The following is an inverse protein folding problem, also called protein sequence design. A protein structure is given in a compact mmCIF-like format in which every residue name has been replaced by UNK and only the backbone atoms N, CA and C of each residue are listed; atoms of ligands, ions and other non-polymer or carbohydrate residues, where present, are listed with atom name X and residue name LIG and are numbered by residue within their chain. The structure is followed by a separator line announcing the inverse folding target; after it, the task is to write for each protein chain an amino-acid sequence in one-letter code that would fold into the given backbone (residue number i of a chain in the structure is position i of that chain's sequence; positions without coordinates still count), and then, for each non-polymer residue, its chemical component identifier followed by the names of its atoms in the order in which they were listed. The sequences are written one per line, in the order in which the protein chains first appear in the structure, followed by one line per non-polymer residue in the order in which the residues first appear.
data_IF_360817873074
#
_entry.id   IF_360817873074
#
_cell.length_a   1.000
_cell.length_b   1.000
_cell.length_c   1.000
_cell.angle_alpha   90.00
_cell.angle_beta   90.00
_cell.angle_gamma   90.00
#
_symmetry.space_group_name_H-M   'P 1'
#
loop_
_entity.id
_entity.type
_entity.pdbx_description
1 polymer ?
#
# COMPACT_ATOMS: atom_id res chain seq x y z
N UNK A 1 -21.67 11.00 8.92
CA UNK A 1 -20.30 11.17 9.75
C UNK A 1 -19.76 9.83 9.66
N UNK A 2 -18.55 9.83 8.09
CA UNK A 2 -17.85 9.20 7.80
C UNK A 2 -16.86 9.35 9.19
N UNK A 3 -16.83 8.28 9.89
CA UNK A 3 -15.59 8.16 11.15
C UNK A 3 -14.45 7.67 10.46
N UNK A 4 -13.67 8.39 10.37
CA UNK A 4 -12.59 8.25 9.67
C UNK A 4 -11.59 6.48 10.36
N UNK A 5 -11.85 5.78 9.01
CA UNK A 5 -11.71 4.46 9.45
C UNK A 5 -9.85 4.46 8.85
N UNK A 6 -9.52 5.36 8.93
CA UNK A 6 -8.14 5.61 8.13
C UNK A 6 -7.22 5.23 8.84
N UNK A 7 -7.18 4.54 10.48
CA UNK A 7 -6.37 4.19 11.20
C UNK A 7 -6.91 2.70 12.19
N UNK A 8 -8.47 2.51 12.02
CA UNK A 8 -8.92 1.67 12.84
C UNK A 8 -8.63 0.34 13.35
N UNK A 9 -6.99 0.15 13.94
CA UNK A 9 -6.55 -0.34 14.36
C UNK A 9 -5.38 -0.26 15.66
N UNK A 10 -5.42 -1.16 16.59
CA UNK A 10 -4.50 -0.35 17.77
C UNK A 10 -3.23 -0.10 17.19
N UNK A 11 -2.75 0.37 15.80
CA UNK A 11 -1.36 0.66 15.50
C UNK A 11 -1.62 1.74 14.53
N UNK A 12 -2.19 2.85 14.71
CA UNK A 12 -1.95 4.36 13.47
C UNK A 12 -0.90 3.90 12.43
N UNK A 13 -0.08 2.97 12.85
CA UNK A 13 1.46 3.13 11.49
C UNK A 13 1.69 1.28 11.25
N UNK A 14 2.13 1.74 10.25
CA UNK A 14 2.02 -0.23 9.96
C UNK A 14 3.25 -0.76 10.19
N UNK A 15 4.69 0.29 10.34
CA UNK A 15 6.11 -0.15 10.41
C UNK A 15 5.90 -0.10 12.04
N UNK A 16 7.03 -1.33 12.45
CA UNK A 16 7.24 -1.28 13.99
C UNK A 16 7.59 0.04 14.49
N UNK A 17 8.52 0.41 13.81
CA UNK A 17 9.58 1.19 14.04
C UNK A 17 9.30 2.85 13.27
N UNK A 18 8.68 3.73 13.04
CA UNK A 18 8.19 5.26 12.54
C UNK A 18 9.13 6.34 13.28
N UNK A 19 9.84 6.72 12.46
CA UNK A 19 10.48 8.34 13.61
C UNK A 19 9.27 9.06 13.80
N UNK A 20 9.92 9.31 15.20
CA UNK A 20 9.19 10.46 15.92
C UNK A 20 8.46 11.43 14.95
N UNK A 21 8.99 12.26 14.16
CA UNK A 21 9.08 13.47 13.47
C UNK A 21 7.79 12.80 12.34
N UNK A 22 7.99 11.97 12.03
CA UNK A 22 6.83 11.22 11.16
C UNK A 22 5.90 11.08 11.35
N UNK A 23 5.42 10.23 12.87
CA UNK A 23 4.80 9.69 14.17
C UNK A 23 4.01 10.82 13.38
N UNK A 24 4.32 12.20 14.50
CA UNK A 24 3.58 13.48 14.78
C UNK A 24 2.77 13.69 13.44
N UNK A 25 3.31 14.08 12.25
CA UNK A 25 3.08 14.83 11.10
C UNK A 25 2.06 14.03 10.87
N UNK A 26 1.93 12.86 11.03
CA UNK A 26 0.83 11.47 10.31
C UNK A 26 -0.70 11.38 11.46
N UNK A 27 -0.07 11.48 12.52
CA UNK A 27 -1.00 12.05 13.87
C UNK A 27 -1.60 13.48 13.51
N UNK A 28 -1.16 14.81 13.51
CA UNK A 28 -1.96 15.90 12.71
C UNK A 28 -2.63 15.63 11.97
N UNK A 29 -2.10 14.29 10.59
CA UNK A 29 -2.55 14.61 9.41
C UNK A 29 -4.47 13.62 10.00
N UNK A 30 -4.38 13.13 10.84
CA UNK A 30 -5.56 12.28 11.46
C UNK A 30 -6.41 13.55 12.14
N UNK A 31 -5.69 14.36 12.89
CA UNK A 31 -6.68 15.42 13.55
C UNK A 31 -6.99 16.54 12.52
N UNK A 32 -7.19 16.69 11.30
CA UNK A 32 -6.89 17.50 10.59
C UNK A 32 -8.42 17.72 10.10
N UNK A 33 -8.66 18.89 10.57
CA UNK A 33 -10.33 19.18 9.86
C UNK A 33 -11.00 19.09 8.49
N UNK A 34 -10.31 19.23 7.08
CA UNK A 34 -10.54 19.53 6.18
C UNK A 34 -9.93 18.03 5.55
N UNK A 35 -10.69 17.95 4.57
CA UNK A 35 -9.66 16.63 3.83
C UNK A 35 -8.63 17.08 2.55
N UNK A 36 -8.54 18.26 2.74
CA UNK A 36 -7.29 19.00 1.79
C UNK A 36 -5.98 19.27 3.17
N UNK A 37 -6.44 19.74 4.08
CA UNK A 37 -5.20 19.39 5.41
C UNK A 37 -4.99 18.71 5.63
N UNK A 38 -5.40 17.19 5.41
CA UNK A 38 -5.14 15.43 5.98
C UNK A 38 -4.26 15.62 4.45
N UNK A 39 -4.54 15.75 3.35
CA UNK A 39 -4.13 15.76 1.81
C UNK A 39 -2.66 15.94 1.66
N UNK A 40 -2.52 17.47 2.24
CA UNK A 40 -1.49 18.32 2.54
C UNK A 40 -0.47 17.73 3.37
N UNK A 41 -1.00 17.16 4.70
CA UNK A 41 0.04 16.58 5.55
C UNK A 41 0.74 15.63 4.93
N UNK A 42 -0.53 14.93 4.74
CA UNK A 42 0.39 12.92 4.30
C UNK A 42 1.05 13.10 2.82
N UNK A 43 1.08 14.17 2.42
CA UNK A 43 2.19 14.72 0.90
C UNK A 43 3.27 15.25 1.52
N UNK A 44 3.33 16.16 2.42
CA UNK A 44 4.57 16.40 3.28
C UNK A 44 5.69 15.69 3.99
N UNK A 45 4.44 14.40 4.36
CA UNK A 45 5.16 13.33 5.05
C UNK A 45 5.66 12.72 4.18
N UNK A 46 5.61 11.99 2.62
CA UNK A 46 6.13 11.58 1.83
C UNK A 46 7.43 12.11 1.26
N UNK A 47 6.97 13.45 1.01
CA UNK A 47 8.14 14.76 0.88
C UNK A 47 9.40 14.51 1.90
N UNK A 48 9.17 14.23 3.09
CA UNK A 48 10.04 14.49 3.97
C UNK A 48 10.94 12.83 4.26
N UNK A 49 10.08 12.09 4.27
CA UNK A 49 10.54 10.88 4.79
C UNK A 49 10.47 9.88 3.26
N UNK A 50 10.65 10.10 2.10
CA UNK A 50 10.56 9.05 0.70
C UNK A 50 10.91 7.59 0.79
N UNK A 51 11.77 7.30 2.34
CA UNK A 51 12.27 6.11 2.38
C UNK A 51 11.50 5.16 4.18
N UNK A 52 10.20 6.34 3.95
CA UNK A 52 9.56 5.35 5.62
C UNK A 52 7.96 4.97 4.79
N UNK A 53 8.28 3.33 5.02
CA UNK A 53 6.61 2.58 4.44
C UNK A 53 5.85 3.90 4.50
N UNK A 54 5.41 4.21 6.27
CA UNK A 54 4.55 4.86 6.55
C UNK A 54 3.71 6.09 5.94
N UNK A 55 4.63 6.89 5.11
CA UNK A 55 4.61 8.02 4.84
C UNK A 55 3.58 7.98 3.41
N UNK A 56 3.93 6.78 2.94
CA UNK A 56 3.71 6.35 1.73
C UNK A 56 2.27 5.65 1.31
N UNK A 57 2.08 4.66 2.91
CA UNK A 57 1.04 4.05 3.14
C UNK A 57 -0.07 4.68 3.57
N UNK A 58 -0.03 6.00 3.99
CA UNK A 58 -0.68 6.85 4.89
C UNK A 58 -1.82 7.58 3.60
N UNK A 59 -1.15 7.59 2.87
CA UNK A 59 -1.29 8.71 1.55
C UNK A 59 -1.89 8.10 0.37
N UNK A 60 -1.73 6.60 0.05
CA UNK A 60 -2.54 6.21 -0.89
C UNK A 60 -3.91 5.04 0.16
N UNK A 61 -3.72 5.43 1.34
CA UNK A 61 -4.67 4.83 2.20
C UNK A 61 -6.00 6.16 2.05
N UNK A 62 -5.39 7.22 2.32
CA UNK A 62 -6.28 8.29 2.11
C UNK A 62 -6.71 8.34 1.19
N UNK A 63 -6.45 8.49 -0.26
CA UNK A 63 -7.40 8.14 -1.19
C UNK A 63 -8.15 7.37 -1.39
N UNK A 64 -7.82 6.10 -0.90
CA UNK A 64 -8.84 4.53 -1.16
C UNK A 64 -9.97 4.68 -0.32
N UNK A 65 -9.92 5.50 0.97
CA UNK A 65 -10.79 5.74 1.87
C UNK A 65 -12.03 6.96 1.05
N UNK A 66 -11.20 7.77 0.10
CA UNK A 66 -12.10 9.02 -0.44
C UNK A 66 -12.50 8.37 -1.26
N UNK A 67 -12.83 7.43 -1.45
CA UNK A 67 -12.71 6.82 -3.01
C UNK A 67 -12.44 7.09 -4.77
N UNK A 68 -11.27 7.83 -4.38
CA UNK A 68 -10.03 8.68 -4.52
C UNK A 68 -9.29 7.38 -5.63
N UNK A 69 -9.56 6.53 -6.27
CA UNK A 69 -8.80 5.06 -6.35
C UNK A 69 -7.77 5.07 -7.42
N UNK A 70 -8.22 6.53 -8.37
CA UNK A 70 -7.30 6.72 -9.54
C UNK A 70 -6.21 7.16 -8.84
N UNK A 71 -6.09 8.27 -8.01
CA UNK A 71 -5.06 8.67 -7.52
C UNK A 71 -4.55 7.43 -5.96
N UNK A 72 -5.29 6.84 -5.88
CA UNK A 72 -4.82 5.71 -4.82
C UNK A 72 -3.51 5.50 -5.76
N UNK A 73 -4.34 4.32 -6.85
CA UNK A 73 -3.29 3.10 -7.70
C UNK A 73 -2.00 4.12 -8.26
N UNK A 74 -2.57 5.76 -8.53
CA UNK A 74 -1.06 6.71 -8.97
C UNK A 74 -0.02 6.36 -7.47
N UNK A 75 -0.75 7.06 -6.31
CA UNK A 75 0.24 6.77 -4.94
C UNK A 75 0.79 5.65 -4.66
N UNK A 76 0.21 4.73 -4.98
CA UNK A 76 0.96 3.29 -4.91
C UNK A 76 1.84 2.85 -5.72
N UNK A 77 1.72 3.34 -7.02
CA UNK A 77 2.82 2.82 -8.00
C UNK A 77 4.26 3.94 -8.10
N UNK A 78 3.98 5.24 -7.29
CA UNK A 78 5.01 6.22 -6.94
C UNK A 78 5.78 5.04 -5.60
N UNK A 79 5.00 4.68 -4.98
CA UNK A 79 5.28 3.85 -3.79
C UNK A 79 6.00 2.77 -3.92
N UNK A 80 5.28 2.11 -4.99
CA UNK A 80 6.38 0.82 -5.50
C UNK A 80 8.11 1.12 -6.35
N UNK A 81 7.81 2.50 -6.80
CA UNK A 81 8.62 2.94 -7.76
C UNK A 81 10.32 3.43 -6.35
N UNK A 82 9.73 4.06 -5.45
CA UNK A 82 10.44 4.47 -4.60
C UNK A 82 11.18 3.58 -3.51
N UNK A 83 10.20 2.29 -3.19
CA UNK A 83 10.69 1.16 -2.27
C UNK A 83 11.56 0.72 -3.35
N UNK A 84 10.82 0.21 -4.60
CA UNK A 84 11.99 -0.39 -5.29
C UNK A 84 13.81 0.14 -5.21
N UNK A 85 13.73 1.53 -5.64
CA UNK A 85 14.63 2.77 -6.03
C UNK A 85 15.61 2.40 -4.84
N UNK A 86 14.73 2.33 -3.05
CA UNK A 86 15.91 2.37 -1.96
C UNK A 86 16.29 0.69 -2.23
N UNK A 87 15.45 -0.46 -2.08
CA UNK A 87 16.23 -1.77 -1.66
C UNK A 87 17.06 -2.02 -3.08
N UNK A 88 16.64 -1.88 -3.73
CA UNK A 88 17.98 -1.85 -5.38
C UNK A 88 17.50 -2.90 -5.96
N UNK A 89 16.31 -3.32 -6.38
CA UNK A 89 15.32 -4.13 -6.84
C UNK A 89 14.74 -4.01 -8.32
N UNK A 90 14.48 -4.54 -9.21
CA UNK A 90 13.69 -4.02 -10.39
C UNK A 90 12.44 -3.25 -9.92
N UNK A 91 11.80 -2.39 -10.78
CA UNK A 91 10.45 -1.70 -10.67
C UNK A 91 9.57 -1.92 -10.97
N UNK A 92 9.50 -3.06 -11.71
CA UNK A 92 8.70 -4.33 -12.63
C UNK A 92 8.43 -5.34 -11.64
N UNK A 93 7.22 -5.09 -11.00
CA UNK A 93 6.87 -6.33 -10.05
C UNK A 93 6.89 -7.70 -11.18
N UNK A 94 6.14 -7.70 -12.22
CA UNK A 94 6.47 -8.81 -13.29
C UNK A 94 7.85 -9.39 -13.34
N UNK A 95 8.67 -8.86 -12.87
CA UNK A 95 10.11 -9.38 -13.29
C UNK A 95 11.18 -9.65 -11.84
N UNK A 96 10.14 -9.65 -10.92
CA UNK A 96 10.61 -10.15 -9.58
C UNK A 96 10.28 -11.67 -9.54
N UNK A 97 11.15 -11.95 -8.27
CA UNK A 97 11.07 -13.52 -8.09
C UNK A 97 11.55 -13.52 -6.83
N UNK A 98 10.98 -14.61 -5.74
CA UNK A 98 11.67 -14.41 -4.25
C UNK A 98 13.09 -14.53 -4.10
N UNK A 99 14.04 -14.39 -5.08
CA UNK A 99 15.36 -14.00 -5.01
C UNK A 99 15.77 -12.66 -5.30
N UNK A 100 14.75 -11.67 -5.96
CA UNK A 100 15.25 -11.04 -5.95
C UNK A 100 15.59 -9.54 -4.77
N UNK A 101 14.90 -10.02 -3.46
CA UNK A 101 15.25 -9.04 -2.16
C UNK A 101 15.25 -10.23 -1.35
N UNK A 102 15.40 -9.75 -0.13
CA UNK A 102 15.05 -10.01 1.00
C UNK A 102 13.35 -10.16 1.37
N UNK A 103 12.22 -10.82 1.08
CA UNK A 103 10.92 -10.67 1.69
C UNK A 103 10.22 -10.69 2.95
N UNK A 104 11.90 -11.23 3.73
CA UNK A 104 11.28 -11.51 4.98
C UNK A 104 11.40 -10.05 5.75
N UNK A 105 11.93 -9.02 5.57
CA UNK A 105 11.84 -8.15 5.81
C UNK A 105 11.01 -7.06 6.49
N UNK A 106 10.50 -6.95 7.72
CA UNK A 106 9.70 -6.30 8.15
C UNK A 106 9.39 -4.47 8.70
N UNK A 107 10.31 -3.80 7.66
CA UNK A 107 10.93 -2.54 7.57
C UNK A 107 11.39 -2.23 6.37
N UNK A 108 11.59 -1.28 5.89
CA UNK A 108 12.63 -0.57 4.24
C UNK A 108 11.36 -1.10 3.43
N UNK A 109 12.41 -0.76 2.20
CA UNK A 109 11.54 -0.63 0.80
C UNK A 109 10.83 -2.21 0.77
N UNK A 110 11.54 -3.18 0.92
CA UNK A 110 10.93 -4.71 0.85
C UNK A 110 9.63 -4.66 1.45
N UNK A 111 9.12 -4.25 2.77
CA UNK A 111 8.30 -4.03 3.25
C UNK A 111 6.79 -3.16 2.89
N UNK A 112 7.61 -2.10 2.12
CA UNK A 112 6.51 -0.91 1.71
C UNK A 112 6.19 -1.81 0.15
N UNK A 113 6.67 -2.36 -0.65
CA UNK A 113 6.79 -3.08 -1.61
C UNK A 113 5.61 -4.05 -1.48
N UNK A 114 5.99 -4.91 -0.89
CA UNK A 114 5.45 -5.96 -0.63
C UNK A 114 2.97 -4.81 0.06
N UNK A 115 3.48 -4.39 0.92
CA UNK A 115 2.33 -3.81 1.15
C UNK A 115 1.60 -3.15 -0.01
N UNK A 116 2.19 -2.37 -0.92
CA UNK A 116 1.67 -1.65 -1.99
C UNK A 116 0.80 -2.41 -3.13
N UNK A 117 2.03 -3.99 -3.36
CA UNK A 117 0.93 -4.43 -4.01
C UNK A 117 -0.21 -5.25 -3.53
N UNK A 118 -0.05 -5.32 -2.54
CA UNK A 118 -1.74 -5.67 -1.95
C UNK A 118 -2.55 -4.69 -2.17
N UNK A 119 -2.10 -3.01 -1.65
CA UNK A 119 -2.92 -1.85 -2.21
C UNK A 119 -3.36 -1.94 -3.82
N UNK A 120 -2.13 -2.16 -4.50
CA UNK A 120 -2.70 -2.23 -5.89
C UNK A 120 -3.66 -3.39 -6.42
N UNK A 121 -3.26 -4.32 -5.71
CA UNK A 121 -4.61 -5.62 -6.41
C UNK A 121 -5.98 -4.92 -5.37
N UNK A 122 -5.94 -4.31 -3.95
CA UNK A 122 -7.50 -4.36 -3.67
C UNK A 122 -7.77 -3.13 -4.17
N UNK A 123 -7.08 -1.65 -4.71
CA UNK A 123 -7.50 -0.95 -5.76
C UNK A 123 -7.54 -1.27 -7.43
N UNK A 124 -7.02 -2.14 -7.38
CA UNK A 124 -7.69 -2.82 -8.56
C UNK A 124 -9.45 -3.20 -8.74
N UNK A 125 -9.29 -4.59 -7.61
CA UNK A 125 -10.84 -4.84 -7.21
C UNK A 125 -11.87 -3.87 -7.50
N UNK A 126 -11.73 -2.52 -6.62
CA UNK A 126 -12.31 -1.57 -6.25
C UNK A 126 -12.78 -0.74 -7.82
N UNK A 127 -11.90 -0.98 -8.75
CA UNK A 127 -11.82 -0.54 -9.56
C UNK A 127 -12.55 -1.47 -10.91
N UNK A 128 -12.70 -2.46 -10.84
CA UNK A 128 -13.05 -3.77 -11.54
C UNK A 128 -12.67 -4.31 -12.49
N UNK A 129 -11.14 -3.93 -12.19
CA UNK A 129 -10.07 -4.36 -13.20
C UNK A 129 -9.26 -6.05 -12.45
N UNK A 130 -10.47 -6.70 -12.40
CA UNK A 130 -10.29 -8.20 -11.89
C UNK A 130 -8.76 -8.96 -12.25
N UNK A 131 -9.02 -8.48 -13.58
CA UNK A 131 -7.51 -9.63 -14.39
C UNK A 131 -6.50 -8.94 -13.64
N UNK A 132 -6.53 -7.67 -13.64
CA UNK A 132 -5.32 -6.50 -13.38
C UNK A 132 -5.06 -6.52 -11.69
N UNK A 133 -5.92 -7.01 -11.06
CA UNK A 133 -5.92 -7.37 -9.83
C UNK A 133 -5.23 -8.57 -9.41
N UNK A 134 -5.88 -9.56 -10.06
CA UNK A 134 -5.07 -11.51 -9.92
C UNK A 134 -3.94 -11.06 -10.22
N UNK A 135 -3.23 -11.09 -11.30
CA UNK A 135 -1.70 -10.49 -11.44
C UNK A 135 -0.94 -10.04 -10.83
N UNK A 136 -1.65 -8.76 -10.10
CA UNK A 136 -0.78 -8.66 -8.76
C UNK A 136 -0.94 -9.29 -7.52
N UNK A 137 -1.85 -9.99 -7.31
CA UNK A 137 -1.78 -11.01 -5.87
C UNK A 137 -1.39 -11.97 -6.01
N UNK A 138 -1.53 -12.64 -6.73
CA UNK A 138 -0.28 -13.64 -7.47
C UNK A 138 0.71 -13.67 -7.62
N UNK A 139 1.28 -12.47 -7.70
CA UNK A 139 2.85 -11.74 -7.35
C UNK A 139 3.32 -11.54 -5.99
N UNK A 140 1.93 -11.04 -5.42
CA UNK A 140 2.50 -10.71 -3.57
C UNK A 140 2.27 -11.75 -3.22
N UNK A 141 1.52 -12.84 -3.49
CA UNK A 141 2.01 -14.43 -3.24
C UNK A 141 3.18 -15.46 -3.31
N UNK A 142 3.61 -14.92 -4.49
CA UNK A 142 4.74 -15.15 -5.14
C UNK A 142 6.28 -14.73 -4.18
N UNK A 143 6.11 -13.56 -3.90
CA UNK A 143 6.93 -12.73 -3.03
C UNK A 143 6.95 -12.97 -1.21
N UNK A 144 5.60 -13.47 -1.14
CA UNK A 144 5.30 -13.33 0.79
C UNK A 144 4.42 -14.88 0.57
N UNK A 145 5.60 -15.76 0.65
CA UNK A 145 4.58 -17.27 0.15
C UNK A 145 3.87 -17.70 1.80
N UNK A 146 4.03 -17.17 2.87
CA UNK A 146 3.32 -17.17 4.31
C UNK A 146 1.99 -16.45 4.98
N UNK A 147 2.01 -15.54 2.92
CA UNK A 147 0.66 -14.92 3.48
C UNK A 147 1.02 -13.51 4.33
N UNK A 148 1.80 -12.95 4.96
CA UNK A 148 1.82 -12.32 6.45
C UNK A 148 1.40 -10.67 5.66
N UNK A 149 1.55 -10.63 4.59
CA UNK A 149 0.85 -9.13 4.30
C UNK A 149 -0.52 -9.63 4.35
N UNK A 150 -1.28 -10.25 3.92
CA UNK A 150 -2.32 -11.20 3.60
C UNK A 150 -3.11 -10.24 2.14
N UNK A 151 -2.66 -10.63 1.35
CA UNK A 151 -3.01 -10.41 -0.05
C UNK A 151 -4.13 -11.46 -0.47
N UNK A 152 -3.76 -13.30 0.25
CA UNK A 152 -4.64 -14.03 -0.26
C UNK A 152 -6.11 -14.25 0.04
N UNK A 153 -6.73 -13.73 0.91
CA UNK A 153 -8.53 -13.65 0.84
C UNK A 153 -8.85 -12.61 -0.60
N UNK A 154 -7.61 -11.32 -0.66
CA UNK A 154 -7.64 -10.66 -2.01
C UNK A 154 -7.79 -11.58 -3.24
N UNK A 155 -7.12 -12.33 -3.64
CA UNK A 155 -6.44 -12.72 -4.35
C UNK A 155 -8.32 -13.91 -4.00
N UNK A 156 -8.73 -14.48 -3.67
CA UNK A 156 -9.47 -15.40 -3.42
C UNK A 156 -10.90 -14.54 -4.20
N UNK A 157 -11.11 -13.24 -4.00
CA UNK A 157 -12.36 -12.56 -4.40
C UNK A 157 -11.77 -12.67 -5.47
N UNK A 158 -10.79 -12.17 -6.48
CA UNK A 158 -10.36 -11.91 -7.48
C UNK A 158 -10.63 -13.12 -8.57
N UNK A 159 -10.69 -14.20 -8.25
CA UNK A 159 -10.87 -15.54 -8.43
C UNK A 159 -12.03 -16.28 -8.94
N UNK A 160 -12.84 -15.76 -7.88
CA UNK A 160 -14.53 -15.73 -7.78
C UNK A 160 -15.23 -15.17 -9.08
N UNK A 161 -14.56 -13.87 -9.42
CA UNK A 161 -15.39 -12.96 -10.59
C UNK A 161 -14.88 -14.08 -11.76
N UNK A 162 -13.89 -15.13 -11.91
CA UNK A 162 -13.71 -15.66 -13.51
C UNK A 162 -14.61 -17.00 -13.45
N UNK A 163 -15.14 -17.32 -11.89
CA UNK A 163 -16.01 -18.43 -11.95
C UNK A 163 -17.31 -18.12 -12.22
N UNK A 164 -18.26 -17.10 -12.15
CA UNK A 164 -19.19 -16.36 -13.03
C UNK A 164 -19.26 -16.02 -14.43
N UNK A 165 -18.02 -16.12 -15.12
CA UNK A 165 -18.37 -15.86 -16.67
C UNK A 165 -18.44 -16.96 -17.52
N UNK A 166 -18.26 -18.75 -16.79
CA UNK A 166 -18.64 -19.65 -17.57
C UNK A 166 -19.80 -19.86 -17.28
#
# INVERSE_FOLDING_TARGET
MAEVLLFAGERAFFSERTPHKLRYLLNHALCAATPDGVEALLLEARRRWPEEPDAHIGLYKFYFVRARYQDAEAAVWAALRAAAGVAGFDRNYRRLHPGSADWSRRQGGERLYLFSLKALGVIRLRRARVALARCVLEKLLELDPVDEIGGGAFLQIARSFSEDDE
#
